data_IF_490596793893
#
_entry.id   IF_490596793893
#
_cell.length_a   1.000
_cell.length_b   1.000
_cell.length_c   1.000
_cell.angle_alpha   90.00
_cell.angle_beta   90.00
_cell.angle_gamma   90.00
#
_symmetry.space_group_name_H-M   'P 1'
#
loop_
_entity.id
_entity.type
_entity.pdbx_description
1 polymer ?
#
# COMPACT_ATOMS: atom_id res chain seq x y z
N UNK A 1 39.63 -20.58 5.41
CA UNK A 1 39.09 -19.35 5.14
C UNK A 1 37.69 -19.73 3.86
N UNK A 2 36.43 -20.27 4.68
CA UNK A 2 35.31 -20.50 4.26
C UNK A 2 34.38 -19.16 3.88
N UNK A 3 33.24 -19.78 3.02
CA UNK A 3 32.07 -18.62 3.04
C UNK A 3 32.36 -17.34 2.41
N UNK A 4 32.36 -17.39 1.67
CA UNK A 4 31.56 -16.71 0.52
C UNK A 4 30.92 -16.92 -0.42
N UNK A 5 29.80 -16.96 -0.87
CA UNK A 5 29.16 -16.95 -2.20
C UNK A 5 28.42 -18.60 -2.36
N UNK A 6 27.36 -18.71 -1.76
CA UNK A 6 26.07 -20.05 -2.33
C UNK A 6 25.04 -19.11 -2.34
N UNK A 7 24.79 -18.02 -1.56
CA UNK A 7 23.22 -17.60 -1.60
C UNK A 7 22.78 -16.21 -2.87
N UNK A 8 23.76 -16.02 -3.53
CA UNK A 8 23.06 -15.32 -4.87
C UNK A 8 23.23 -16.04 -5.77
N UNK A 9 23.09 -17.18 -6.19
CA UNK A 9 23.02 -18.51 -7.12
C UNK A 9 21.20 -19.38 -7.24
N UNK A 10 20.65 -19.24 -5.83
CA UNK A 10 19.59 -19.81 -5.87
C UNK A 10 17.97 -18.91 -6.69
N UNK A 11 18.26 -17.49 -6.43
CA UNK A 11 17.55 -16.93 -6.99
C UNK A 11 16.89 -16.67 -8.44
N UNK A 12 18.60 -16.99 -9.08
CA UNK A 12 17.96 -16.61 -10.81
C UNK A 12 17.78 -17.98 -11.69
N UNK A 13 18.29 -19.11 -10.55
CA UNK A 13 17.72 -20.80 -11.45
C UNK A 13 16.38 -20.86 -11.87
N UNK A 14 15.86 -20.43 -11.88
CA UNK A 14 14.16 -21.24 -12.16
C UNK A 14 13.48 -19.83 -13.61
N UNK A 15 14.57 -18.74 -13.95
CA UNK A 15 14.40 -17.64 -15.22
C UNK A 15 14.24 -18.36 -16.45
N UNK A 16 14.76 -19.42 -16.92
CA UNK A 16 15.29 -20.09 -18.06
C UNK A 16 13.86 -21.22 -18.70
N UNK A 17 12.58 -21.17 -18.36
CA UNK A 17 11.60 -22.16 -18.81
C UNK A 17 10.72 -21.10 -19.04
N UNK A 18 10.62 -19.64 -18.67
CA UNK A 18 9.50 -18.85 -18.22
C UNK A 18 9.25 -17.91 -19.87
N UNK A 19 9.99 -18.04 -20.55
CA UNK A 19 9.36 -17.45 -22.02
C UNK A 19 8.85 -17.60 -22.62
N UNK A 20 8.27 -19.13 -22.27
CA UNK A 20 7.15 -19.12 -23.39
C UNK A 20 5.19 -19.15 -22.99
N UNK A 21 5.28 -18.57 -21.50
CA UNK A 21 4.23 -18.15 -21.15
C UNK A 21 3.95 -17.34 -20.31
N UNK A 22 3.98 -15.89 -21.29
CA UNK A 22 3.63 -14.66 -21.09
C UNK A 22 2.29 -14.23 -21.40
N UNK A 23 1.12 -15.24 -21.62
CA UNK A 23 0.39 -14.92 -22.15
C UNK A 23 -0.83 -15.20 -21.22
N UNK A 24 -0.79 -15.66 -19.90
CA UNK A 24 -1.74 -16.12 -18.99
C UNK A 24 -1.36 -15.69 -17.50
N UNK A 25 -1.93 -14.37 -17.27
CA UNK A 25 -1.95 -14.25 -15.61
C UNK A 25 -2.70 -15.03 -14.84
N UNK A 26 -3.45 -15.86 -15.24
CA UNK A 26 -4.63 -17.18 -14.91
C UNK A 26 -3.29 -18.27 -14.50
N UNK A 27 -2.22 -18.67 -14.95
CA UNK A 27 -0.91 -19.58 -14.29
C UNK A 27 -0.44 -19.53 -13.72
N UNK A 28 -0.15 -17.81 -13.38
CA UNK A 28 0.87 -17.89 -11.83
C UNK A 28 -0.09 -17.76 -10.95
N UNK A 29 -1.47 -17.29 -10.90
CA UNK A 29 -2.14 -18.01 -9.23
C UNK A 29 -2.12 -18.84 -9.10
N UNK A 30 -1.69 -20.02 -9.37
CA UNK A 30 -1.48 -21.60 -9.22
C UNK A 30 0.07 -21.77 -8.18
N UNK A 31 0.70 -20.58 -7.95
CA UNK A 31 1.75 -21.13 -7.41
C UNK A 31 1.67 -19.70 -6.18
N UNK A 32 1.69 -19.85 -5.19
CA UNK A 32 1.56 -18.92 -4.01
C UNK A 32 3.09 -18.80 -3.66
N UNK A 33 4.03 -17.02 -4.09
CA UNK A 33 5.18 -17.66 -3.63
C UNK A 33 5.29 -17.36 -1.62
N UNK A 34 6.24 -17.62 -1.11
CA UNK A 34 6.17 -17.50 0.35
C UNK A 34 7.38 -17.01 0.32
N UNK A 35 7.64 -15.65 1.53
CA UNK A 35 9.15 -15.29 2.02
C UNK A 35 8.86 -16.39 2.80
N UNK A 36 10.56 -16.49 3.23
CA UNK A 36 10.99 -17.86 3.95
C UNK A 36 11.23 -17.31 5.33
N UNK A 37 11.05 -18.08 6.58
CA UNK A 37 10.80 -17.67 8.19
C UNK A 37 11.98 -16.62 8.35
N UNK A 38 13.01 -17.13 7.83
CA UNK A 38 14.43 -16.57 8.11
C UNK A 38 14.51 -15.15 7.29
N UNK A 39 13.70 -14.52 6.94
CA UNK A 39 13.59 -12.97 5.89
C UNK A 39 13.86 -12.06 6.94
N UNK A 40 12.72 -12.31 8.13
CA UNK A 40 12.36 -10.97 9.02
C UNK A 40 14.21 -11.10 10.01
N UNK A 41 14.94 -11.75 9.40
CA UNK A 41 15.85 -11.51 10.21
C UNK A 41 17.24 -10.31 9.45
N UNK A 42 16.58 -10.03 8.70
CA UNK A 42 17.28 -8.83 7.54
C UNK A 42 17.55 -7.32 8.53
N UNK A 43 17.44 -7.32 9.54
CA UNK A 43 17.22 -5.95 10.40
C UNK A 43 17.64 -4.69 10.32
N UNK A 44 18.94 -4.80 8.80
CA UNK A 44 19.24 -3.91 8.60
C UNK A 44 18.85 -3.41 7.08
N UNK A 45 17.84 -3.97 6.57
CA UNK A 45 17.01 -3.64 5.57
C UNK A 45 16.36 -2.48 5.20
N UNK A 46 16.90 -1.63 4.48
CA UNK A 46 16.12 -0.21 4.45
C UNK A 46 14.72 0.05 3.49
N UNK A 47 15.49 -0.75 1.96
CA UNK A 47 14.33 -0.79 0.72
C UNK A 47 14.44 -2.66 0.83
N UNK A 48 13.17 -2.64 0.20
CA UNK A 48 12.61 -4.06 0.19
C UNK A 48 11.15 -3.80 -0.83
N UNK A 49 11.96 -4.59 -2.88
CA UNK A 49 11.02 -4.45 -3.13
C UNK A 49 10.58 -6.18 -3.50
N UNK A 50 9.61 -6.14 -3.94
CA UNK A 50 8.44 -8.15 -4.18
C UNK A 50 7.65 -7.43 -4.60
N UNK A 51 7.54 -6.59 -6.26
CA UNK A 51 6.56 -6.32 -6.82
C UNK A 51 6.50 -7.72 -7.78
N UNK A 52 5.05 -8.41 -7.90
CA UNK A 52 5.12 -9.22 -9.14
C UNK A 52 5.21 -10.24 -8.89
N UNK A 53 5.24 -10.97 -7.53
CA UNK A 53 5.85 -12.30 -6.70
C UNK A 53 4.80 -12.93 -6.62
N UNK A 54 3.43 -12.99 -6.72
CA UNK A 54 2.20 -13.53 -6.33
C UNK A 54 2.11 -13.98 -5.01
N UNK A 55 2.44 -12.71 -4.30
CA UNK A 55 2.67 -12.90 -2.80
C UNK A 55 1.00 -13.07 -1.94
N UNK A 56 0.59 -13.49 -1.72
CA UNK A 56 -0.63 -13.79 -1.22
C UNK A 56 -0.87 -13.07 0.58
N UNK A 57 0.28 -13.45 1.23
CA UNK A 57 0.21 -12.80 2.32
C UNK A 57 1.91 -12.40 3.08
N UNK A 58 1.74 -11.20 3.91
CA UNK A 58 3.04 -10.89 4.31
C UNK A 58 3.21 -12.02 6.07
N UNK A 59 4.57 -12.51 6.40
CA UNK A 59 4.84 -13.39 7.81
C UNK A 59 4.16 -12.39 8.78
N UNK A 60 3.65 -12.91 9.92
CA UNK A 60 3.27 -12.27 10.74
C UNK A 60 4.03 -11.23 11.54
N UNK A 61 5.37 -11.87 11.24
CA UNK A 61 6.25 -11.08 12.24
C UNK A 61 7.28 -9.77 10.70
N UNK A 62 6.39 -9.75 10.26
CA UNK A 62 7.17 -8.66 9.40
C UNK A 62 7.61 -7.81 9.55
N UNK A 63 7.02 -6.68 10.85
CA UNK A 63 7.51 -5.72 12.00
C UNK A 63 8.80 -5.94 12.16
N UNK A 64 9.44 -6.93 12.12
CA UNK A 64 10.89 -7.01 12.97
C UNK A 64 11.75 -6.06 11.86
N UNK A 65 11.57 -6.20 10.29
CA UNK A 65 12.46 -5.03 9.39
C UNK A 65 12.00 -3.56 10.20
N UNK A 66 12.71 -3.24 11.24
CA UNK A 66 12.71 -2.40 11.81
C UNK A 66 13.22 -0.89 11.17
N UNK A 67 14.36 -1.57 10.63
CA UNK A 67 15.15 -0.50 9.52
C UNK A 67 14.32 0.11 8.31
N UNK A 68 13.09 -0.62 7.56
CA UNK A 68 12.95 -0.37 6.60
C UNK A 68 11.99 1.29 6.38
N UNK A 69 12.42 1.61 5.23
CA UNK A 69 12.10 2.77 5.13
C UNK A 69 11.25 2.54 3.74
N UNK A 70 11.66 2.05 2.79
CA UNK A 70 10.75 1.46 1.52
C UNK A 70 10.18 0.22 1.29
N UNK A 71 8.62 -0.30 1.11
CA UNK A 71 8.45 -1.39 1.02
C UNK A 71 7.54 -1.29 -0.50
N UNK A 72 7.72 -1.88 -1.54
CA UNK A 72 7.29 -2.26 -3.09
C UNK A 72 6.51 -3.79 -2.63
N UNK A 73 5.32 -3.55 -2.94
CA UNK A 73 4.97 -4.90 -2.66
C UNK A 73 3.54 -4.94 -3.86
N UNK A 74 3.72 -4.02 -5.34
CA UNK A 74 2.93 -4.05 -6.11
C UNK A 74 2.91 -5.34 -6.55
N UNK A 75 1.60 -5.22 -7.71
CA UNK A 75 1.26 -6.79 -8.64
C UNK A 75 0.90 -7.93 -7.89
N UNK A 76 0.23 -8.09 -6.86
CA UNK A 76 0.39 -9.02 -5.59
C UNK A 76 -1.15 -9.79 -5.85
N UNK A 77 -1.10 -10.54 -4.66
CA UNK A 77 -2.92 -11.17 -4.78
C UNK A 77 -2.94 -11.03 -2.85
N UNK A 78 -2.04 -10.03 -2.28
CA UNK A 78 -2.36 -9.44 -1.17
C UNK A 78 -4.11 -8.88 -0.82
N UNK A 79 -4.34 -9.97 0.19
CA UNK A 79 -6.22 -9.30 0.39
C UNK A 79 -5.78 -8.55 2.23
N UNK A 80 -4.87 -8.69 2.56
CA UNK A 80 -4.66 -8.16 4.10
C UNK A 80 -3.22 -7.42 4.53
N UNK A 81 -2.90 -7.09 5.74
CA UNK A 81 -1.65 -6.49 6.04
C UNK A 81 -1.82 -7.27 7.17
N UNK A 82 -0.32 -7.73 7.55
CA UNK A 82 -0.19 -8.40 9.70
C UNK A 82 -0.32 -6.85 10.45
N UNK A 83 -0.80 -7.40 11.19
CA UNK A 83 -0.90 -6.37 12.78
C UNK A 83 0.50 -5.66 12.90
N UNK A 84 2.04 -6.40 12.41
CA UNK A 84 3.27 -6.19 12.90
C UNK A 84 3.70 -5.14 11.95
N UNK A 85 2.76 -4.84 10.60
CA UNK A 85 2.91 -3.37 10.37
C UNK A 85 3.43 -2.49 10.70
N UNK A 86 2.81 -2.54 11.86
CA UNK A 86 2.62 -1.30 12.34
C UNK A 86 4.06 -0.97 13.20
N UNK A 87 4.99 -2.01 13.35
CA UNK A 87 6.18 -1.58 13.80
C UNK A 87 7.05 -1.28 12.84
N UNK A 88 7.21 -0.89 11.80
CA UNK A 88 8.00 -0.27 10.94
C UNK A 88 7.93 1.29 11.23
N UNK A 89 8.37 1.35 12.10
CA UNK A 89 8.32 3.24 12.90
C UNK A 89 9.28 4.08 11.57
N UNK A 90 9.99 3.25 10.80
CA UNK A 90 10.64 4.03 10.13
C UNK A 90 10.20 4.10 8.48
N UNK A 91 8.98 3.73 8.24
CA UNK A 91 8.70 3.21 6.71
C UNK A 91 7.77 4.65 6.36
N UNK A 92 8.74 5.14 4.92
CA UNK A 92 8.12 6.02 4.34
C UNK A 92 7.15 5.98 3.40
N UNK A 93 7.66 4.83 2.55
CA UNK A 93 6.96 4.51 1.53
C UNK A 93 6.42 3.49 1.41
N UNK A 94 5.23 2.76 1.35
CA UNK A 94 4.36 2.01 1.66
C UNK A 94 3.15 1.61 0.09
N UNK A 95 4.25 0.73 -0.83
CA UNK A 95 3.31 0.57 -2.36
C UNK A 95 2.79 -1.05 -2.58
N UNK A 96 1.32 -0.61 -2.33
CA UNK A 96 0.37 -2.02 -2.35
C UNK A 96 -0.20 -1.90 -3.52
N UNK A 97 -0.08 -1.39 -4.51
CA UNK A 97 -1.05 -1.16 -5.98
C UNK A 97 -1.54 -2.23 -6.82
N UNK A 98 -1.90 -2.81 -7.13
CA UNK A 98 -2.49 -3.71 -7.77
C UNK A 98 -2.64 -5.07 -7.24
N UNK A 99 -3.71 -5.02 -6.15
CA UNK A 99 -3.41 -6.08 -5.13
C UNK A 99 -5.13 -6.24 -5.05
N UNK A 100 -5.34 -7.67 -3.59
CA UNK A 100 -6.62 -7.70 -4.01
C UNK A 100 -7.20 -7.11 -2.18
N UNK A 101 -6.89 -6.33 -1.77
CA UNK A 101 -6.84 -5.74 -0.46
C UNK A 101 -8.48 -5.41 -0.36
N UNK A 102 -9.16 -5.89 0.63
CA UNK A 102 -10.85 -5.44 0.66
C UNK A 102 -10.77 -5.06 1.76
N UNK A 103 -9.99 -4.83 2.73
CA UNK A 103 -10.26 -3.46 3.96
C UNK A 103 -8.66 -3.28 4.22
N UNK A 104 -8.69 -2.28 4.38
CA UNK A 104 -7.16 -1.30 4.86
C UNK A 104 -6.86 -1.40 6.48
N UNK A 105 -6.32 -2.19 7.41
CA UNK A 105 -6.40 -2.34 9.04
C UNK A 105 -5.97 -0.94 9.62
N UNK A 106 -6.78 -1.03 10.75
CA UNK A 106 -6.96 0.17 11.57
C UNK A 106 -5.38 0.68 11.97
N UNK A 107 -4.53 -0.04 12.05
CA UNK A 107 -2.93 0.16 12.64
C UNK A 107 -1.95 0.53 11.63
N UNK A 108 -2.21 0.98 10.78
CA UNK A 108 -1.84 1.64 9.28
C UNK A 108 -1.61 2.85 9.73
N UNK A 109 -2.59 3.69 11.03
CA UNK A 109 -2.47 4.82 11.63
C UNK A 109 -1.06 4.76 12.33
N UNK A 110 -0.89 3.48 12.79
CA UNK A 110 0.22 3.21 13.86
C UNK A 110 1.89 3.94 13.10
N UNK A 111 1.95 4.02 11.28
CA UNK A 111 3.38 4.44 10.77
C UNK A 111 3.53 6.16 10.54
N UNK A 112 4.32 6.38 12.20
CA UNK A 112 4.69 7.84 11.87
C UNK A 112 5.48 8.86 11.36
N UNK A 113 6.11 7.73 10.30
CA UNK A 113 6.97 8.22 9.19
C UNK A 113 6.58 8.21 8.05
N UNK A 114 5.24 7.65 7.60
CA UNK A 114 4.96 7.67 6.50
C UNK A 114 4.42 8.64 5.69
N UNK A 115 5.33 8.92 4.44
CA UNK A 115 4.81 10.01 3.06
C UNK A 115 3.88 9.09 2.36
N UNK A 116 4.36 8.27 1.98
CA UNK A 116 3.66 7.71 0.56
C UNK A 116 3.27 6.38 0.70
N UNK A 117 1.44 6.69 0.59
CA UNK A 117 0.99 5.17 0.82
C UNK A 117 -0.41 5.54 -0.96
N UNK A 118 0.49 4.21 -1.57
CA UNK A 118 -0.22 3.52 -2.84
C UNK A 118 -1.19 2.67 -2.49
N UNK A 119 -1.92 2.27 -2.86
CA UNK A 119 -3.36 1.66 -2.65
C UNK A 119 -4.50 1.13 -3.39
N UNK A 120 -3.69 1.95 -5.23
CA UNK A 120 -4.18 1.70 -6.27
C UNK A 120 -4.78 0.43 -7.27
N UNK A 121 -5.90 0.47 -7.52
CA UNK A 121 -6.08 -0.75 -8.48
C UNK A 121 -6.36 -1.75 -6.99
N UNK A 122 -6.90 -2.07 -6.04
CA UNK A 122 -7.22 -2.88 -4.98
C UNK A 122 -8.87 -3.12 -4.95
N UNK A 123 -9.44 -3.31 -3.58
CA UNK A 123 -10.99 -3.72 -4.14
C UNK A 123 -11.64 -3.09 -2.13
N UNK A 124 -10.56 -1.86 -1.97
CA UNK A 124 -11.47 -1.10 -0.57
C UNK A 124 -12.82 -0.94 -0.94
N UNK A 125 -13.60 -0.74 -0.47
CA UNK A 125 -14.55 0.05 0.00
C UNK A 125 -14.94 1.14 1.23
N UNK A 126 -14.14 1.27 2.19
CA UNK A 126 -13.98 1.85 3.20
C UNK A 126 -12.24 1.87 3.67
N UNK A 127 -11.77 3.39 4.05
CA UNK A 127 -10.81 3.82 4.71
C UNK A 127 -11.19 3.67 6.22
N UNK A 128 -10.58 3.31 6.83
CA UNK A 128 -10.36 3.44 8.61
C UNK A 128 -10.17 4.78 8.82
N UNK A 129 -10.89 5.07 9.93
CA UNK A 129 -10.73 6.62 10.86
C UNK A 129 -9.29 7.06 10.61
N UNK A 130 -8.16 6.20 11.43
CA UNK A 130 -7.34 6.03 11.57
C UNK A 130 -6.22 6.56 10.53
N UNK A 131 -6.90 6.42 9.51
CA UNK A 131 -5.78 7.24 7.82
C UNK A 131 -5.60 8.24 8.90
N UNK A 132 -6.48 9.24 9.01
CA UNK A 132 -6.21 10.70 9.92
C UNK A 132 -5.57 10.99 10.56
N UNK A 133 -4.63 9.92 10.91
CA UNK A 133 -3.40 9.87 12.29
C UNK A 133 -1.83 9.77 11.34
N UNK A 134 -1.81 9.65 10.08
CA UNK A 134 -0.39 9.96 9.47
C UNK A 134 -0.47 11.16 8.90
N UNK A 135 0.20 11.81 9.91
CA UNK A 135 0.45 13.60 10.04
C UNK A 135 1.62 13.62 9.21
N UNK A 136 2.44 12.74 8.53
CA UNK A 136 3.20 13.02 7.55
C UNK A 136 3.12 12.49 6.05
N UNK A 137 1.85 11.73 6.39
CA UNK A 137 1.39 11.53 4.62
C UNK A 137 1.16 12.58 4.04
N UNK A 138 2.13 12.34 2.48
CA UNK A 138 1.94 13.63 1.53
C UNK A 138 1.58 13.56 -0.18
N UNK A 139 1.23 12.49 0.13
CA UNK A 139 1.12 11.70 -1.02
C UNK A 139 -0.05 10.25 -0.51
N UNK A 140 -1.33 10.49 -0.86
CA UNK A 140 -2.60 9.40 -1.18
C UNK A 140 -2.76 8.53 -2.00
N UNK A 141 -2.45 7.42 -2.41
CA UNK A 141 -3.60 7.03 -4.01
C UNK A 141 -4.21 5.65 -3.33
N UNK A 142 -5.49 6.55 -3.74
CA UNK A 142 -6.64 4.96 -3.56
C UNK A 142 -7.54 4.89 -4.86
N UNK A 143 -7.33 5.40 -5.76
CA UNK A 143 -7.36 4.88 -7.36
C UNK A 143 -8.27 4.34 -7.65
N UNK A 144 -9.10 3.46 -8.01
CA UNK A 144 -9.46 2.41 -8.80
C UNK A 144 -9.76 1.63 -7.62
N UNK A 145 -10.18 1.59 -7.07
CA UNK A 145 -11.14 1.35 -5.93
C UNK A 145 -12.93 1.04 -5.88
N UNK A 146 -13.13 0.70 -5.17
CA UNK A 146 -14.80 0.66 -4.76
C UNK A 146 -15.43 1.58 -3.76
N UNK A 147 -14.34 2.60 -3.43
CA UNK A 147 -14.50 3.67 -2.20
C UNK A 147 -16.10 4.10 -2.16
N UNK A 148 -17.06 3.80 -1.42
CA UNK A 148 -18.40 4.13 -1.47
C UNK A 148 -18.37 5.80 -0.72
N UNK A 149 -17.13 6.09 0.34
CA UNK A 149 -17.29 7.50 1.59
C UNK A 149 -15.42 7.31 1.42
N UNK A 150 -15.81 8.80 2.58
CA UNK A 150 -14.21 8.70 2.95
C UNK A 150 -14.62 9.40 4.31
N UNK A 151 -13.66 9.06 5.31
CA UNK A 151 -14.08 8.78 7.01
C UNK A 151 -13.45 10.29 6.72
N UNK A 152 -14.49 11.53 8.16
CA UNK A 152 -14.54 12.49 8.19
C UNK A 152 -12.76 13.19 8.95
N UNK A 153 -12.37 12.06 9.19
CA UNK A 153 -10.87 11.51 9.95
C UNK A 153 -10.14 12.11 8.94
N UNK A 154 -9.82 12.01 7.58
CA UNK A 154 -9.01 12.34 6.35
C UNK A 154 -8.69 13.55 6.88
N UNK A 155 -9.60 14.84 7.42
CA UNK A 155 -8.68 15.99 7.21
C UNK A 155 -7.22 16.13 8.63
N UNK A 156 -7.19 14.91 9.03
CA UNK A 156 -6.14 14.58 10.09
C UNK A 156 -5.13 14.73 8.74
N UNK A 157 -4.64 14.19 7.55
CA UNK A 157 -3.79 14.49 7.30
C UNK A 157 -3.01 15.75 6.84
N UNK A 158 -2.47 15.88 7.78
CA UNK A 158 -1.77 17.47 7.93
C UNK A 158 -0.39 17.74 7.05
N UNK A 159 0.13 17.05 6.25
CA UNK A 159 0.88 16.87 5.21
C UNK A 159 0.64 16.88 3.42
N UNK A 160 -0.67 16.26 3.73
CA UNK A 160 -1.12 15.68 2.54
C UNK A 160 -1.38 16.91 1.25
N UNK A 161 -0.35 16.75 0.57
CA UNK A 161 -0.65 17.07 -1.14
C UNK A 161 -0.99 16.78 -2.06
N UNK A 162 -1.45 15.48 -1.82
CA UNK A 162 -1.75 14.47 -3.04
C UNK A 162 -2.92 13.65 -2.82
N UNK A 163 -3.82 13.82 -3.62
CA UNK A 163 -4.61 13.05 -2.95
C UNK A 163 -5.97 12.25 -4.52
N UNK A 164 -4.99 11.02 -4.92
CA UNK A 164 -6.31 10.55 -5.63
C UNK A 164 -7.12 9.53 -5.57
N UNK A 165 -8.47 9.25 -5.83
CA UNK A 165 -9.65 8.96 -5.27
C UNK A 165 -10.34 8.55 -6.67
N UNK A 166 -9.82 8.79 -7.88
CA UNK A 166 -10.41 8.45 -9.63
C UNK A 166 -10.93 6.67 -9.70
N UNK A 167 -11.79 7.28 -10.27
CA UNK A 167 -12.22 5.50 -10.35
C UNK A 167 -12.96 4.74 -9.16
N UNK A 168 -13.89 5.53 -8.20
CA UNK A 168 -14.39 4.76 -7.42
C UNK A 168 -15.94 5.15 -7.48
N UNK A 169 -16.53 4.98 -6.29
CA UNK A 169 -18.35 4.73 -6.44
C UNK A 169 -18.23 6.16 -5.37
N UNK A 170 -17.61 7.36 -4.84
CA UNK A 170 -17.87 7.87 -4.21
C UNK A 170 -19.08 8.81 -4.40
N UNK A 171 -20.07 8.93 -3.56
CA UNK A 171 -21.01 9.96 -3.92
C UNK A 171 -21.32 11.68 -3.16
N UNK A 172 -20.42 11.54 -2.11
CA UNK A 172 -20.23 12.55 -1.14
C UNK A 172 -18.84 13.00 -0.32
N UNK A 173 -18.27 13.91 -1.40
CA UNK A 173 -17.06 14.14 0.22
C UNK A 173 -17.10 14.76 1.46
N UNK A 174 -16.12 14.08 2.29
CA UNK A 174 -16.21 14.37 3.64
C UNK A 174 -16.30 15.91 4.06
N UNK A 175 -16.93 16.69 4.93
CA UNK A 175 -16.52 17.84 5.61
C UNK A 175 -15.13 18.11 5.89
N UNK A 176 -14.25 16.67 6.61
CA UNK A 176 -12.91 16.90 6.81
C UNK A 176 -11.98 17.38 6.13
N UNK A 177 -12.42 17.07 4.11
CA UNK A 177 -11.36 17.10 3.38
C UNK A 177 -11.01 19.14 3.81
N UNK A 178 -11.77 19.69 3.88
CA UNK A 178 -11.89 21.35 4.12
C UNK A 178 -10.47 21.17 5.12
N UNK A 179 -10.16 20.86 5.81
CA UNK A 179 -9.27 20.75 6.70
C UNK A 179 -7.53 20.52 6.07
N UNK A 180 -7.71 20.20 4.57
CA UNK A 180 -6.08 19.54 4.07
C UNK A 180 -5.94 21.01 3.39
N UNK A 181 -4.84 21.79 4.26
CA UNK A 181 -4.40 22.90 3.79
C UNK A 181 -3.42 23.37 3.09
N UNK A 182 -3.06 22.09 2.74
CA UNK A 182 -1.98 21.40 1.82
C UNK A 182 -1.90 21.04 0.48
N UNK A 183 -3.33 21.00 0.28
CA UNK A 183 -3.58 19.83 -0.68
C UNK A 183 -3.28 20.50 -2.07
N UNK A 184 -2.63 20.29 -2.66
CA UNK A 184 -2.20 20.95 -4.10
C UNK A 184 -3.26 19.89 -5.46
N UNK A 185 -3.14 18.69 -5.16
CA UNK A 185 -3.53 17.92 -6.52
C UNK A 185 -4.63 16.91 -5.65
N UNK A 186 -5.74 17.28 -6.29
CA UNK A 186 -6.99 16.45 -5.61
C UNK A 186 -7.99 15.94 -6.91
N UNK A 187 -8.02 14.29 -7.12
CA UNK A 187 -8.35 13.76 -8.58
C UNK A 187 -9.68 13.13 -7.60
N UNK A 188 -10.49 13.51 -8.46
CA UNK A 188 -11.79 12.99 -8.28
C UNK A 188 -12.64 11.99 -9.31
N UNK A 189 -11.93 11.97 -10.45
CA UNK A 189 -13.03 11.63 -11.43
C UNK A 189 -13.34 10.19 -11.71
N UNK A 190 -14.17 10.14 -12.83
CA UNK A 190 -14.93 9.04 -12.72
C UNK A 190 -15.77 8.41 -10.88
N UNK A 191 -16.31 9.36 -10.36
CA UNK A 191 -16.53 9.06 -9.14
C UNK A 191 -18.15 9.31 -9.51
N UNK A 192 -19.30 8.51 -8.60
CA UNK A 192 -20.77 8.98 -8.76
C UNK A 192 -20.91 10.27 -8.05
N UNK A 193 -19.80 11.71 -8.07
CA UNK A 193 -20.16 12.52 -7.16
C UNK A 193 -21.52 13.44 -7.76
N UNK A 194 -22.10 14.38 -7.10
CA UNK A 194 -23.43 14.92 -7.95
C UNK A 194 -22.81 16.52 -7.76
N UNK A 195 -22.16 16.31 -6.11
CA UNK A 195 -21.68 17.89 -5.99
C UNK A 195 -20.61 17.89 -5.39
N UNK A 196 -20.20 19.15 -4.90
CA UNK A 196 -19.01 19.46 -4.51
C UNK A 196 -19.33 19.84 -3.05
N UNK A 197 -18.63 19.42 -2.13
CA UNK A 197 -18.59 19.88 -0.68
C UNK A 197 -18.35 21.36 -0.42
N UNK A 198 -19.14 22.70 0.29
CA UNK A 198 -19.27 23.70 -0.03
C UNK A 198 -17.98 23.94 0.91
N UNK A 199 -17.18 22.92 1.33
CA UNK A 199 -16.15 23.45 2.99
C UNK A 199 -14.85 23.23 2.35
N UNK A 200 -14.83 22.53 1.22
CA UNK A 200 -13.68 22.18 -0.01
C UNK A 200 -12.81 23.49 -0.23
N UNK A 201 -12.13 23.92 0.17
CA UNK A 201 -11.53 25.53 -0.32
C UNK A 201 -11.56 26.72 0.61
N UNK A 202 -11.84 26.66 1.57
CA UNK A 202 -11.82 27.18 2.66
C UNK A 202 -10.59 27.41 3.42
#
# INVERSE_FOLDING_TARGET
MFFFNFYQQFIFGYFRCFETIQSNRNLYRLFSFRLPAGFVQLRNLTILGLNDMSLTNLPPDFGSLEALQSLELRENLLKSLPESLSQLLKLERLDLGDNEIEELPPHIGKLPALQELWLDHNQLQHLPSEIGELKTLACLDVSENRLEDLPDKIGGLESLTDLHLSQNVIEKLPDGLGELKKLTILKVDQNRLSTLNPNIGR
#
